data_IF_203540310038
#
_entry.id   IF_203540310038
#
_cell.length_a   1.000
_cell.length_b   1.000
_cell.length_c   1.000
_cell.angle_alpha   90.00
_cell.angle_beta   90.00
_cell.angle_gamma   90.00
#
_symmetry.space_group_name_H-M   'P 1'
#
loop_
_entity.id
_entity.type
_entity.pdbx_description
1 polymer ?
#
# COMPACT_ATOMS: atom_id res chain seq x y z
N UNK A 1 -12.10 -9.11 10.98
CA UNK A 1 -11.10 -8.66 10.37
C UNK A 1 -11.46 -7.89 8.86
N UNK A 2 -10.81 -6.68 9.08
CA UNK A 2 -10.96 -5.45 7.43
C UNK A 2 -9.35 -5.57 6.77
N UNK A 3 -9.40 -5.89 5.12
CA UNK A 3 -8.11 -5.93 4.67
C UNK A 3 -8.59 -4.55 3.65
N UNK A 4 -7.60 -3.59 4.06
CA UNK A 4 -7.16 -1.84 3.78
C UNK A 4 -6.33 -2.38 2.65
N UNK A 5 -6.43 -1.72 0.81
CA UNK A 5 -5.29 -1.57 0.39
C UNK A 5 -5.35 0.26 0.20
N UNK A 6 -4.00 0.13 0.22
CA UNK A 6 -3.16 1.55 -0.04
C UNK A 6 -2.80 1.70 -1.40
N UNK A 7 -2.91 2.57 -2.60
CA UNK A 7 -2.44 2.77 -3.69
C UNK A 7 -2.25 4.46 -3.77
N UNK A 8 -1.03 4.69 -4.30
CA UNK A 8 -1.13 6.41 -5.02
C UNK A 8 -1.08 6.32 -6.24
N UNK A 9 -1.82 7.25 -6.39
CA UNK A 9 -2.06 7.92 -8.22
C UNK A 9 -1.06 8.08 -9.07
N UNK A 10 -0.04 8.44 -8.52
CA UNK A 10 1.36 8.59 -8.86
C UNK A 10 2.64 8.18 -7.72
N UNK A 11 3.61 7.92 -8.06
CA UNK A 11 4.49 8.07 -7.54
C UNK A 11 4.83 9.11 -6.65
N UNK A 12 5.58 9.60 -5.07
CA UNK A 12 5.95 10.13 -4.78
C UNK A 12 4.75 10.66 -3.68
N UNK A 13 3.38 10.29 -3.94
CA UNK A 13 2.30 10.57 -3.15
C UNK A 13 2.46 10.21 -1.47
N UNK A 14 3.57 9.57 -0.91
CA UNK A 14 3.46 9.74 0.24
C UNK A 14 2.78 7.43 0.65
N UNK A 15 1.92 7.35 -0.37
CA UNK A 15 1.42 5.67 0.07
C UNK A 15 1.97 5.09 0.91
N UNK A 16 2.99 4.47 0.77
CA UNK A 16 4.51 3.91 1.96
C UNK A 16 4.26 4.37 3.12
N UNK A 17 4.19 5.77 3.27
CA UNK A 17 4.88 6.42 4.62
C UNK A 17 2.94 6.62 5.12
N UNK A 18 2.10 6.90 4.69
CA UNK A 18 1.26 6.38 5.10
C UNK A 18 0.52 4.75 5.70
N UNK A 19 0.77 4.03 4.82
CA UNK A 19 0.85 2.51 5.18
C UNK A 19 1.21 1.93 6.86
N UNK A 20 2.76 2.59 6.59
CA UNK A 20 3.48 2.69 7.74
C UNK A 20 2.62 3.63 9.10
N UNK A 21 2.39 4.78 8.50
CA UNK A 21 2.00 5.82 9.74
C UNK A 21 0.31 4.97 9.98
N UNK A 22 -0.54 4.42 9.29
CA UNK A 22 -1.88 4.03 9.83
C UNK A 22 -1.68 2.27 10.43
N UNK A 23 -0.42 1.65 10.18
CA UNK A 23 -0.40 0.86 11.04
C UNK A 23 0.47 0.62 12.12
N UNK A 24 1.05 1.85 12.35
CA UNK A 24 1.50 2.29 13.61
C UNK A 24 0.30 2.99 14.90
N UNK A 25 -0.96 2.93 14.03
CA UNK A 25 -1.85 4.26 14.88
C UNK A 25 -2.49 2.84 15.31
N UNK A 26 -3.17 2.13 14.11
CA UNK A 26 -4.06 0.73 14.63
C UNK A 26 -3.28 0.26 15.47
N UNK A 27 -2.61 -0.03 15.90
CA UNK A 27 -1.52 -0.75 16.98
C UNK A 27 -1.39 -0.02 18.35
N UNK A 28 -1.43 1.16 18.29
CA UNK A 28 -1.16 2.04 19.24
C UNK A 28 -2.73 2.18 19.94
N UNK A 29 -4.30 1.91 19.33
CA UNK A 29 -5.51 1.47 19.56
C UNK A 29 -5.24 0.80 20.04
N UNK A 30 -4.38 -0.43 19.80
CA UNK A 30 -4.02 -2.34 20.18
C UNK A 30 -5.06 -3.21 19.43
N UNK A 31 -4.78 -2.95 18.14
CA UNK A 31 -5.02 -3.58 17.21
C UNK A 31 -3.93 -4.10 16.57
N UNK A 32 -4.41 -5.66 16.47
CA UNK A 32 -3.39 -6.45 15.55
C UNK A 32 -3.31 -6.14 14.36
N UNK A 33 -2.51 -5.92 13.58
CA UNK A 33 -2.13 -5.57 12.15
C UNK A 33 -0.98 -6.23 11.58
N UNK A 34 -1.44 -6.32 10.09
CA UNK A 34 -0.36 -7.18 9.72
C UNK A 34 -0.06 -6.04 8.21
N UNK A 35 1.57 -5.59 8.09
CA UNK A 35 1.21 -4.85 6.71
C UNK A 35 2.04 -5.33 5.75
N UNK A 36 1.72 -5.46 4.82
CA UNK A 36 2.18 -6.11 3.64
C UNK A 36 2.75 -5.19 2.64
N UNK A 37 3.69 -5.20 2.45
CA UNK A 37 4.21 -4.25 1.39
C UNK A 37 4.07 -5.35 -0.56
N UNK A 38 3.30 -4.56 -0.80
CA UNK A 38 3.54 -5.37 -2.35
C UNK A 38 4.25 -4.91 -3.68
N UNK A 39 5.09 -3.60 -2.85
CA UNK A 39 5.75 -2.79 -4.43
C UNK A 39 7.37 -3.59 -4.14
N UNK A 40 8.04 -4.30 -5.54
CA UNK A 40 8.99 -4.53 -5.80
C UNK A 40 10.02 -3.56 -5.06
N UNK A 41 9.90 -2.21 -4.86
CA UNK A 41 11.03 -1.08 -4.22
C UNK A 41 11.26 -1.27 -3.26
N UNK A 42 10.48 -2.67 -2.07
CA UNK A 42 10.37 -2.91 -1.48
C UNK A 42 11.05 -1.86 -0.27
N UNK A 43 10.37 -0.66 -0.33
CA UNK A 43 10.57 0.50 0.68
C UNK A 43 9.94 0.50 2.15
N UNK A 44 8.92 -0.54 2.23
CA UNK A 44 8.07 -0.21 3.04
C UNK A 44 8.64 -1.09 5.23
N UNK A 45 9.47 -1.60 4.68
CA UNK A 45 10.64 -2.22 5.16
C UNK A 45 11.39 -0.86 6.03
N UNK A 46 11.89 0.18 5.60
CA UNK A 46 12.34 1.16 6.22
C UNK A 46 11.92 1.91 7.44
N UNK A 47 10.76 1.90 6.88
CA UNK A 47 9.55 2.69 7.92
C UNK A 47 9.59 1.96 9.51
N UNK A 48 9.72 0.36 9.30
CA UNK A 48 9.88 -0.19 10.48
C UNK A 48 11.57 -0.91 10.83
N UNK A 49 12.31 -0.01 10.51
CA UNK A 49 13.52 -0.40 11.02
C UNK A 49 14.93 -1.15 10.87
N UNK A 50 13.96 -2.36 9.69
CA UNK A 50 14.60 -3.30 9.02
C UNK A 50 15.47 -3.05 8.42
N UNK A 51 17.17 -3.64 8.47
CA UNK A 51 18.40 -3.20 8.14
C UNK A 51 18.10 -3.22 6.54
N UNK A 52 18.84 -1.88 5.93
CA UNK A 52 18.95 -2.22 4.14
C UNK A 52 19.04 -2.91 3.61
N UNK A 53 20.11 -3.95 4.63
CA UNK A 53 21.11 -5.14 3.72
C UNK A 53 20.11 -6.49 3.47
N UNK A 54 18.89 -6.22 4.70
CA UNK A 54 17.90 -7.09 4.34
C UNK A 54 16.94 -7.35 3.36
N UNK A 55 17.33 -8.94 2.59
CA UNK A 55 16.92 -8.68 1.55
C UNK A 55 16.11 -10.31 1.38
N UNK A 56 15.03 -10.57 2.34
CA UNK A 56 14.53 -12.12 2.76
C UNK A 56 12.77 -10.44 2.32
N UNK A 57 12.09 -11.37 2.22
CA UNK A 57 10.28 -10.85 2.42
C UNK A 57 9.62 -11.77 1.04
N UNK A 58 8.48 -11.75 1.47
CA UNK A 58 7.43 -12.63 0.25
C UNK A 58 7.75 -12.95 -0.57
N UNK A 59 7.64 -12.14 -1.59
CA UNK A 59 7.86 -12.58 -2.70
C UNK A 59 9.42 -12.94 -2.98
N UNK A 60 10.47 -12.54 -2.51
CA UNK A 60 12.02 -13.33 -2.37
C UNK A 60 11.64 -14.90 -2.07
N UNK A 61 10.84 -14.99 -1.15
CA UNK A 61 10.89 -16.46 -0.66
C UNK A 61 9.76 -17.25 -1.66
N UNK A 62 9.09 -16.88 -2.08
CA UNK A 62 8.47 -17.14 -3.40
C UNK A 62 9.21 -17.68 -4.34
N UNK A 63 10.16 -16.96 -4.55
CA UNK A 63 10.62 -16.91 -6.37
C UNK A 63 11.61 -18.18 -5.66
N UNK A 64 12.42 -17.81 -4.75
CA UNK A 64 13.28 -19.31 -4.09
C UNK A 64 12.96 -20.22 -3.86
N UNK A 65 11.02 -20.63 -4.03
CA UNK A 65 10.91 -21.99 -3.15
C UNK A 65 10.46 -22.19 -2.07
N UNK A 66 10.67 -21.24 -1.27
CA UNK A 66 10.83 -21.32 0.24
C UNK A 66 9.03 -20.79 0.63
N UNK A 67 9.02 -21.14 1.49
CA UNK A 67 7.68 -20.62 2.55
C UNK A 67 7.57 -19.32 2.65
N UNK A 68 6.58 -18.30 1.93
CA UNK A 68 6.76 -16.95 2.29
C UNK A 68 5.75 -16.24 3.57
N UNK A 69 5.42 -17.54 4.68
CA UNK A 69 5.37 -17.25 5.77
C UNK A 69 6.27 -16.93 6.87
N UNK A 70 7.96 -17.28 6.52
CA UNK A 70 8.61 -17.49 7.20
C UNK A 70 9.51 -16.09 6.63
N UNK A 71 9.05 -15.09 6.10
CA UNK A 71 9.78 -14.28 5.74
C UNK A 71 9.03 -12.58 6.30
N UNK A 72 7.85 -13.07 7.00
CA UNK A 72 7.40 -12.22 8.18
C UNK A 72 8.35 -11.75 9.65
N UNK A 73 8.17 -10.94 9.52
CA UNK A 73 8.92 -9.90 10.77
C UNK A 73 8.34 -9.24 12.22
N UNK A 74 8.08 -10.06 12.78
CA UNK A 74 7.82 -9.06 13.90
C UNK A 74 7.90 -8.14 14.20
N UNK A 75 7.53 -6.72 14.60
CA UNK A 75 7.86 -5.59 15.09
C UNK A 75 7.41 -5.30 16.18
N UNK A 76 6.44 -5.56 16.51
CA UNK A 76 5.85 -5.43 18.11
C UNK A 76 5.19 -6.25 18.18
N UNK A 77 4.54 -6.43 19.38
CA UNK A 77 3.40 -7.55 19.70
C UNK A 77 2.27 -7.64 19.06
N UNK A 78 1.84 -6.85 18.43
CA UNK A 78 0.53 -6.08 17.90
C UNK A 78 0.98 -5.71 16.54
N UNK A 79 2.10 -5.73 15.75
CA UNK A 79 2.62 -5.86 14.63
C UNK A 79 3.09 -6.11 14.07
N UNK A 80 3.30 -6.71 12.90
CA UNK A 80 3.89 -7.58 12.17
C UNK A 80 4.00 -7.02 10.54
N UNK A 81 5.12 -7.30 9.94
CA UNK A 81 5.05 -7.05 8.39
C UNK A 81 6.17 -8.14 7.68
N UNK A 82 5.23 -8.02 6.54
CA UNK A 82 5.45 -8.49 5.78
C UNK A 82 6.25 -8.11 4.14
N UNK A 83 7.57 -8.09 4.22
CA UNK A 83 8.38 -7.12 3.00
C UNK A 83 8.01 -7.64 1.94
N UNK A 84 7.92 -7.09 0.97
CA UNK A 84 8.30 -7.54 -0.54
C UNK A 84 9.40 -8.73 -0.43
N UNK A 85 10.80 -7.96 -0.35
CA UNK A 85 12.02 -8.79 -0.34
C UNK A 85 12.41 -8.01 -1.38
N UNK A 86 13.54 -8.37 -2.08
CA UNK A 86 14.93 -7.96 -2.92
C UNK A 86 14.84 -8.84 -4.52
N UNK A 87 14.40 -8.16 -5.28
CA UNK A 87 14.31 -8.60 -6.77
C UNK A 87 16.11 -8.53 -7.22
N UNK A 88 16.36 -9.83 -8.30
CA UNK A 88 17.85 -9.82 -9.12
C UNK A 88 17.22 -8.77 -10.07
N UNK A 89 18.58 -8.14 -10.72
CA UNK A 89 18.52 -7.26 -11.72
C UNK A 89 17.59 -7.90 -12.98
N UNK A 90 18.19 -8.96 -13.10
CA UNK A 90 16.90 -9.85 -14.54
C UNK A 90 15.73 -9.82 -13.75
N UNK A 91 15.34 -10.50 -12.46
CA UNK A 91 14.37 -10.25 -12.22
C UNK A 91 13.52 -8.77 -12.41
N UNK A 92 14.06 -7.47 -11.79
CA UNK A 92 13.44 -6.18 -12.00
C UNK A 92 13.48 -5.87 -13.86
N UNK A 93 14.52 -6.49 -14.27
CA UNK A 93 14.06 -6.09 -16.03
C UNK A 93 12.74 -6.97 -16.55
N UNK A 94 12.36 -8.05 -15.64
CA UNK A 94 11.70 -9.26 -16.98
C UNK A 94 10.57 -9.32 -15.69
N UNK A 95 9.56 -8.39 -15.56
CA UNK A 95 7.86 -8.67 -14.49
C UNK A 95 7.41 -9.57 -14.91
N UNK A 96 7.32 -9.94 -15.76
CA UNK A 96 6.25 -10.95 -16.27
C UNK A 96 6.59 -12.56 -16.35
N UNK A 97 7.83 -12.59 -16.05
CA UNK A 97 8.45 -13.81 -15.19
C UNK A 97 7.91 -14.19 -14.40
N UNK A 98 8.58 -12.99 -13.41
CA UNK A 98 7.91 -13.79 -11.92
C UNK A 98 7.01 -13.26 -11.12
N UNK A 99 5.88 -12.63 -11.89
CA UNK A 99 4.62 -11.91 -11.39
C UNK A 99 3.25 -13.02 -11.57
N UNK A 100 3.91 -13.97 -12.12
CA UNK A 100 2.42 -15.03 -12.52
C UNK A 100 2.78 -16.21 -11.52
N UNK A 101 4.56 -16.38 -10.71
CA UNK A 101 4.56 -17.15 -9.88
C UNK A 101 4.24 -16.70 -8.37
N UNK A 102 3.77 -15.36 -8.17
CA UNK A 102 3.52 -14.96 -6.91
C UNK A 102 1.67 -15.10 -6.68
N UNK A 103 1.42 -15.34 -7.78
CA UNK A 103 -0.20 -15.38 -7.93
C UNK A 103 -1.04 -16.20 -6.22
N UNK A 104 0.19 -17.11 -5.61
CA UNK A 104 -0.34 -17.82 -4.64
C UNK A 104 -0.48 -17.01 -3.04
N UNK A 105 0.20 -15.87 -3.36
CA UNK A 105 0.22 -15.02 -1.91
C UNK A 105 -1.27 -14.69 -2.02
N UNK A 106 -1.95 -14.44 -2.64
CA UNK A 106 -3.51 -14.19 -2.70
C UNK A 106 -4.13 -14.85 -1.80
N UNK A 107 -4.34 -16.10 -1.90
CA UNK A 107 -4.50 -17.77 -1.47
C UNK A 107 -4.09 -17.68 0.19
N UNK A 108 -2.81 -17.19 -0.14
CA UNK A 108 -1.97 -17.01 1.57
C UNK A 108 -3.11 -15.81 2.25
N UNK A 109 -3.19 -14.73 1.90
CA UNK A 109 -3.21 -13.59 2.57
C UNK A 109 -5.23 -14.03 2.57
N UNK A 110 -5.92 -14.88 1.94
CA UNK A 110 -7.03 -15.04 1.92
C UNK A 110 -7.45 -16.01 3.61
N UNK A 111 -6.69 -16.76 3.41
CA UNK A 111 -6.32 -17.86 4.75
C UNK A 111 -5.78 -17.00 5.96
N UNK A 112 -5.12 -16.04 6.10
CA UNK A 112 -4.66 -15.40 7.26
C UNK A 112 -5.96 -14.58 6.79
N UNK A 113 -6.56 -13.78 6.36
CA UNK A 113 -8.08 -13.58 6.61
C UNK A 113 -8.81 -13.87 7.66
N UNK A 114 -8.93 -15.33 7.07
CA UNK A 114 -10.19 -16.11 7.24
C UNK A 114 -9.62 -16.66 8.67
N UNK A 115 -8.02 -16.87 8.90
CA UNK A 115 -8.03 -17.49 10.47
C UNK A 115 -8.39 -16.37 11.70
N UNK A 116 -8.58 -15.18 11.36
CA UNK A 116 -9.05 -14.01 12.75
C UNK A 116 -7.66 -13.35 13.07
N UNK A 117 -6.71 -13.77 12.85
CA UNK A 117 -5.46 -13.11 13.82
C UNK A 117 -5.03 -11.75 13.80
N UNK A 118 -5.34 -11.26 12.59
CA UNK A 118 -5.36 -9.89 12.62
C UNK A 118 -6.68 -9.35 12.51
N UNK A 119 -6.74 -8.07 13.00
CA UNK A 119 -8.19 -7.37 13.19
C UNK A 119 -7.85 -6.56 11.63
N UNK A 120 -6.52 -6.30 11.31
CA UNK A 120 -6.51 -5.33 9.92
C UNK A 120 -5.23 -5.86 9.49
N UNK A 121 -5.67 -5.99 8.01
CA UNK A 121 -4.59 -6.32 7.12
C UNK A 121 -4.23 -5.22 6.45
N UNK A 122 -2.89 -4.38 5.93
CA UNK A 122 -2.46 -3.18 5.46
C UNK A 122 -1.95 -3.40 4.13
N UNK A 123 -2.17 -3.40 2.85
CA UNK A 123 -1.52 -3.36 1.70
C UNK A 123 -0.86 -2.37 1.14
N UNK A 124 0.62 -2.54 0.54
CA UNK A 124 1.30 -1.24 0.31
C UNK A 124 1.03 -1.38 -1.13
N UNK A 125 0.20 -1.25 -2.15
CA UNK A 125 0.10 -1.64 -3.45
C UNK A 125 0.63 -0.43 -4.62
N UNK A 126 1.47 -1.46 -5.31
CA UNK A 126 2.27 -0.61 -6.42
C UNK A 126 0.86 -0.04 -7.39
N UNK A 127 1.78 0.62 -7.93
CA UNK A 127 0.98 1.84 -8.58
C UNK A 127 0.68 1.47 -10.28
N UNK A 128 1.00 0.14 -10.36
CA UNK A 128 1.40 -0.53 -12.09
C UNK A 128 -0.67 -1.31 -11.64
N UNK A 129 -0.76 -1.72 -13.56
CA UNK A 129 -1.94 -2.35 -13.70
C UNK A 129 -1.49 -4.06 -13.72
N UNK A 130 -0.57 -4.65 -13.19
CA UNK A 130 -0.55 -5.85 -12.83
C UNK A 130 -1.22 -6.47 -12.52
N UNK A 131 -1.30 -8.48 -13.03
CA UNK A 131 -2.08 -9.26 -12.93
C UNK A 131 -2.46 -9.38 -11.05
N UNK A 132 -0.92 -9.44 -10.18
CA UNK A 132 -0.94 -9.77 -9.08
C UNK A 132 -1.36 -8.00 -8.19
N UNK A 133 -1.46 -6.95 -8.85
CA UNK A 133 -1.49 -5.56 -8.06
C UNK A 133 -3.64 -5.81 -8.15
N UNK A 134 -4.07 -6.15 -9.43
CA UNK A 134 -5.50 -6.44 -9.30
C UNK A 134 -5.81 -7.75 -8.33
N UNK A 135 -5.17 -8.55 -8.39
CA UNK A 135 -5.55 -9.72 -7.37
C UNK A 135 -5.61 -9.42 -6.18
N UNK A 136 -4.69 -9.04 -5.60
CA UNK A 136 -4.23 -8.13 -4.03
C UNK A 136 -5.74 -6.85 -3.50
N UNK A 137 -5.85 -5.97 -4.86
CA UNK A 137 -7.01 -5.60 -4.66
C UNK A 137 -8.65 -5.82 -4.77
N UNK A 138 -8.39 -7.44 -5.53
CA UNK A 138 -9.73 -8.43 -5.39
C UNK A 138 -9.79 -8.68 -3.88
N UNK A 139 -8.84 -8.64 -2.47
CA UNK A 139 -9.29 -9.29 -1.19
C UNK A 139 -9.51 -8.09 -0.51
N UNK A 140 -9.13 -6.57 -1.05
CA UNK A 140 -9.38 -5.60 -0.20
C UNK A 140 -10.80 -5.71 0.29
N UNK A 141 -11.25 -5.39 1.67
CA UNK A 141 -12.71 -4.84 2.03
C UNK A 141 -13.11 -3.30 1.40
N UNK A 142 -11.83 -2.75 1.44
CA UNK A 142 -11.65 -1.09 1.04
C UNK A 142 -10.73 -0.67 0.31
N UNK A 143 -10.45 0.18 -0.23
CA UNK A 143 -8.82 0.42 -0.85
C UNK A 143 -9.46 2.30 -0.67
N UNK A 144 -7.79 2.22 -0.59
CA UNK A 144 -7.58 4.09 -0.75
C UNK A 144 -6.68 4.19 -1.48
N UNK A 145 -7.26 5.59 -2.35
CA UNK A 145 -6.30 6.11 -3.52
C UNK A 145 -5.78 7.27 -2.70
N UNK A 146 -4.09 7.61 -2.49
CA UNK A 146 -3.19 8.28 -2.40
C UNK A 146 -2.91 9.57 -3.21
N UNK A 147 -3.86 10.53 -2.35
CA UNK A 147 -3.19 12.05 -3.72
C UNK A 147 -2.56 13.02 -3.09
N UNK A 148 -1.73 13.45 -3.32
CA UNK A 148 -2.05 15.36 -3.39
C UNK A 148 -2.40 16.22 -3.97
N UNK A 149 -2.60 17.56 -3.43
CA UNK A 149 -3.06 18.37 -4.14
C UNK A 149 -2.41 19.32 -5.04
N UNK A 150 -2.30 18.42 -6.35
CA UNK A 150 -1.41 19.07 -7.61
C UNK A 150 -1.99 18.71 -9.03
N UNK A 151 -1.80 19.18 -10.01
CA UNK A 151 -1.61 19.08 -11.46
C UNK A 151 -1.73 17.96 -11.77
N UNK A 152 -0.65 17.10 -11.33
CA UNK A 152 -0.61 15.95 -11.87
C UNK A 152 -1.49 14.52 -11.61
N UNK A 153 -1.86 15.27 -10.17
CA UNK A 153 -2.55 13.93 -9.16
C UNK A 153 -4.12 14.75 -9.51
N UNK A 154 -4.95 15.45 -10.08
CA UNK A 154 -5.67 16.45 -11.10
C UNK A 154 -5.90 15.69 -12.25
N UNK A 155 -4.93 15.84 -12.83
CA UNK A 155 -4.85 14.81 -14.39
C UNK A 155 -4.93 13.76 -14.34
N UNK A 156 -4.63 12.96 -13.66
CA UNK A 156 -4.67 11.40 -13.42
C UNK A 156 -5.67 10.67 -13.03
N UNK A 157 -6.54 11.65 -11.97
CA UNK A 157 -7.94 11.62 -11.26
C UNK A 157 -9.23 11.53 -12.28
N UNK A 158 -8.41 12.50 -13.61
CA UNK A 158 -9.46 12.44 -14.77
C UNK A 158 -8.66 11.32 -16.10
N UNK A 159 -8.14 10.90 -16.06
CA UNK A 159 -7.58 10.07 -16.73
C UNK A 159 -7.26 8.58 -16.92
N UNK A 160 -7.21 8.12 -15.60
CA UNK A 160 -6.95 6.79 -14.85
C UNK A 160 -8.71 6.60 -13.88
N UNK A 161 -9.06 5.46 -14.40
CA UNK A 161 -10.17 4.75 -13.18
C UNK A 161 -9.10 4.35 -11.69
N UNK A 162 -10.19 4.95 -11.07
CA UNK A 162 -9.67 4.38 -9.69
C UNK A 162 -10.11 2.84 -9.36
N UNK A 163 -9.60 2.17 -8.22
CA UNK A 163 -9.91 0.93 -8.26
C UNK A 163 -11.37 1.02 -7.78
N UNK A 164 -12.34 0.10 -7.95
CA UNK A 164 -14.07 0.41 -7.62
C UNK A 164 -13.93 0.07 -6.04
N UNK A 165 -15.07 0.80 -6.00
CA UNK A 165 -15.33 1.75 -4.18
C UNK A 165 -13.56 2.58 -3.70
N UNK A 166 -12.60 2.77 -4.18
CA UNK A 166 -11.64 3.40 -3.36
C UNK A 166 -12.27 4.74 -3.13
N UNK A 167 -11.84 5.01 -2.25
CA UNK A 167 -12.03 6.53 -1.60
C UNK A 167 -10.50 7.31 -1.57
N UNK A 168 -10.93 8.60 -1.65
CA UNK A 168 -9.24 9.28 -2.11
C UNK A 168 -9.13 9.92 -1.08
N UNK A 169 -7.92 9.23 -0.44
CA UNK A 169 -7.16 10.63 0.69
C UNK A 169 -6.55 11.35 0.04
N UNK A 170 -6.47 13.06 0.45
CA UNK A 170 -5.49 13.92 0.40
C UNK A 170 -4.44 13.91 1.52
N UNK A 171 -3.28 13.41 1.04
CA UNK A 171 -1.68 13.74 1.60
C UNK A 171 -1.23 15.01 1.02
N UNK A 172 -0.10 15.17 2.06
CA UNK A 172 0.91 16.46 1.98
C UNK A 172 -0.24 18.07 1.66
N UNK A 173 -0.99 18.28 2.69
CA UNK A 173 -1.63 19.35 1.85
C UNK A 173 -1.28 20.63 2.84
N UNK A 174 -0.62 21.88 2.05
CA UNK A 174 -0.44 22.63 2.86
C UNK A 174 -1.29 24.33 2.91
N UNK A 175 -1.68 24.32 3.84
CA UNK A 175 -2.44 25.47 4.36
C UNK A 175 -1.90 27.02 3.73
N UNK A 176 -2.91 27.20 3.39
CA UNK A 176 -2.82 28.81 2.70
C UNK A 176 -1.45 29.02 1.40
N UNK A 177 -2.08 27.76 0.55
CA UNK A 177 -1.27 26.93 -0.74
C UNK A 177 -2.73 27.67 -1.65
N UNK A 178 -2.72 29.04 -2.39
CA UNK A 178 -4.15 28.96 -3.15
C UNK A 178 -4.26 28.31 -3.79
N UNK A 179 -3.49 27.53 -4.93
CA UNK A 179 -3.03 26.72 -5.87
C UNK A 179 -3.75 25.33 -5.31
N UNK A 180 -3.51 25.15 -4.13
CA UNK A 180 -4.17 23.75 -3.32
C UNK A 180 -5.92 23.95 -3.13
N UNK A 181 -5.71 25.23 -2.50
CA UNK A 181 -7.29 25.32 -1.74
C UNK A 181 -7.72 25.11 -3.51
N UNK A 182 -7.84 25.86 -4.53
CA UNK A 182 -8.33 25.79 -5.52
C UNK A 182 -8.66 24.52 -6.18
N UNK A 183 -7.58 23.75 -6.44
CA UNK A 183 -7.67 22.53 -6.83
C UNK A 183 -8.68 21.62 -5.66
N UNK A 184 -8.59 21.53 -4.48
CA UNK A 184 -9.30 21.18 -3.60
C UNK A 184 -10.93 21.18 -3.85
N UNK A 185 -11.18 22.44 -3.94
CA UNK A 185 -12.61 23.01 -4.22
C UNK A 185 -12.81 22.55 -5.14
N UNK A 186 -12.56 22.39 -6.55
CA UNK A 186 -12.63 21.38 -7.90
C UNK A 186 -13.07 20.06 -7.12
N UNK A 187 -12.31 19.37 -6.13
CA UNK A 187 -12.37 18.12 -6.32
C UNK A 187 -13.66 17.67 -5.11
N UNK A 188 -13.84 19.13 -4.47
CA UNK A 188 -15.08 18.63 -3.75
C UNK A 188 -16.50 18.59 -4.10
N UNK A 189 -16.25 19.32 -5.40
CA UNK A 189 -17.14 19.04 -7.06
C UNK A 189 -17.55 17.99 -7.20
N UNK A 190 -15.96 17.84 -7.64
CA UNK A 190 -16.75 16.44 -9.02
C UNK A 190 -15.99 15.36 -8.43
N UNK A 191 -15.18 15.17 -7.13
CA UNK A 191 -14.73 13.74 -6.45
C UNK A 191 -15.85 13.06 -5.27
N UNK A 192 -16.60 12.23 -5.75
CA UNK A 192 -18.19 11.39 -4.67
C UNK A 192 -17.22 10.66 -3.65
N UNK A 193 -16.25 10.28 -3.83
CA UNK A 193 -15.24 9.04 -2.40
C UNK A 193 -13.89 10.19 -2.29
N UNK A 194 -14.02 10.97 -1.95
CA UNK A 194 -13.04 12.17 -1.48
C UNK A 194 -13.63 12.25 0.05
N UNK A 195 -12.18 11.65 0.88
CA UNK A 195 -12.72 11.44 2.39
C UNK A 195 -12.65 13.30 2.87
N UNK A 196 -13.28 13.28 3.51
CA UNK A 196 -13.45 14.66 4.23
C UNK A 196 -11.98 15.03 5.25
N UNK A 197 -11.48 14.39 5.34
CA UNK A 197 -9.93 14.67 6.03
C UNK A 197 -8.82 14.57 5.29
N UNK A 198 -7.82 15.85 5.10
CA UNK A 198 -7.05 16.08 4.84
C UNK A 198 -5.35 15.68 6.18
N UNK A 199 -4.31 15.00 5.30
CA UNK A 199 -2.93 14.78 5.97
C UNK A 199 -1.95 16.17 5.47
N UNK A 200 -2.07 16.92 6.64
CA UNK A 200 -1.55 17.89 6.13
C UNK A 200 0.27 17.89 6.14
N UNK A 201 0.98 18.34 5.34
CA UNK A 201 2.25 18.32 5.45
C UNK A 201 2.72 19.03 6.89
N UNK A 202 3.70 18.46 7.47
CA UNK A 202 4.26 18.52 8.62
C UNK A 202 5.53 19.57 7.76
N UNK A 203 6.08 20.36 9.17
CA UNK A 203 7.22 21.21 8.49
C UNK A 203 8.71 20.62 9.10
#
# INVERSE_FOLDING_TARGET
MAVLGLQGVRGGVGTTTITAALAWSLQMLGENVLVVDACPDNLLRLSFNVDFTHRQGWARAMLDGQDWRDAGLRYTSQLDLLPFGQLSIEEQENPQHWQTRLSDICSGLQQLKASGRYQWILIDLPRDASQITHQLLSLCDHSLAIVNVDANCHIRLHQQALPDGAHILINDFRIGSQVQDDIYQLWLQSQRRLLPMLIHRDE
#
